data_IF_007390291987
#
_entry.id   IF_007390291987
#
_cell.length_a   1.000
_cell.length_b   1.000
_cell.length_c   1.000
_cell.angle_alpha   90.00
_cell.angle_beta   90.00
_cell.angle_gamma   90.00
#
_symmetry.space_group_name_H-M   'P 1'
#
loop_
_entity.id
_entity.type
_entity.pdbx_description
1 polymer ?
#
# COMPACT_ATOMS: atom_id res chain seq x y z
N UNK A 1 7.68 -12.37 -19.79
CA UNK A 1 7.96 -12.09 -17.99
C UNK A 1 6.83 -12.56 -17.34
N UNK A 2 6.82 -13.38 -16.13
CA UNK A 2 5.98 -13.12 -15.45
C UNK A 2 5.73 -12.50 -14.30
N UNK A 3 4.66 -12.35 -13.37
CA UNK A 3 3.91 -11.22 -12.68
C UNK A 3 5.48 -11.22 -11.32
N UNK A 4 5.85 -12.05 -11.16
CA UNK A 4 6.55 -11.83 -10.27
C UNK A 4 7.90 -10.99 -10.81
N UNK A 5 8.52 -11.64 -12.14
CA UNK A 5 9.80 -10.47 -12.63
C UNK A 5 8.97 -8.93 -12.98
N UNK A 6 7.98 -9.09 -13.57
CA UNK A 6 7.81 -7.99 -13.52
C UNK A 6 7.54 -6.66 -12.23
N UNK A 7 6.61 -7.03 -10.95
CA UNK A 7 6.90 -7.03 -10.07
C UNK A 7 8.14 -6.65 -9.47
N UNK A 8 9.07 -7.12 -9.34
CA UNK A 8 10.75 -6.41 -9.28
C UNK A 8 11.25 -5.95 -9.82
N UNK A 9 10.73 -5.69 -11.33
CA UNK A 9 11.62 -4.62 -12.29
C UNK A 9 10.56 -3.43 -11.84
N UNK A 10 8.95 -3.33 -11.31
CA UNK A 10 8.79 -2.04 -11.25
C UNK A 10 8.91 -1.98 -10.24
N UNK A 11 9.45 -2.24 -9.17
CA UNK A 11 10.00 -1.88 -7.88
C UNK A 11 10.82 -1.16 -8.11
N UNK A 12 12.30 -1.33 -9.13
CA UNK A 12 13.30 -0.78 -9.28
C UNK A 12 12.86 0.78 -9.62
N UNK A 13 11.97 0.66 -11.08
CA UNK A 13 11.38 2.04 -11.30
C UNK A 13 10.82 2.92 -9.93
N UNK A 14 9.88 2.25 -9.33
CA UNK A 14 9.44 2.57 -7.92
C UNK A 14 10.63 3.25 -7.03
N UNK A 15 11.52 2.69 -6.90
CA UNK A 15 12.52 3.34 -5.89
C UNK A 15 12.99 4.29 -6.18
N UNK A 16 13.52 4.58 -7.40
CA UNK A 16 13.86 5.81 -8.29
C UNK A 16 12.89 7.33 -8.11
N UNK A 17 12.28 6.96 -7.97
CA UNK A 17 10.77 7.84 -7.57
C UNK A 17 10.41 8.22 -6.09
N UNK A 18 11.03 7.89 -5.09
CA UNK A 18 11.23 7.52 -3.99
C UNK A 18 12.58 8.72 -3.08
N UNK A 19 12.18 9.26 -2.27
CA UNK A 19 13.38 9.99 -1.68
C UNK A 19 13.76 8.86 -0.63
N UNK A 20 15.79 9.18 -0.68
CA UNK A 20 16.16 7.94 -0.27
C UNK A 20 16.68 8.22 0.88
N UNK A 21 16.08 9.51 1.55
CA UNK A 21 16.50 10.06 3.12
C UNK A 21 15.26 9.22 4.06
N UNK A 22 14.30 8.72 3.12
CA UNK A 22 13.04 8.19 3.59
C UNK A 22 13.58 6.81 4.76
N UNK A 23 12.86 7.04 5.94
CA UNK A 23 13.57 6.03 6.93
C UNK A 23 12.93 4.49 6.68
N UNK A 24 11.77 4.63 5.85
CA UNK A 24 11.27 3.21 5.00
C UNK A 24 11.80 2.80 3.80
N UNK A 25 13.06 2.86 3.43
CA UNK A 25 13.80 2.51 2.15
C UNK A 25 14.20 1.39 2.57
N UNK A 26 14.85 0.96 3.82
CA UNK A 26 15.44 -0.17 3.87
C UNK A 26 14.93 -1.16 3.86
N UNK A 27 13.37 -0.80 4.90
CA UNK A 27 12.29 -1.60 5.00
C UNK A 27 11.53 -2.31 4.30
N UNK A 28 11.58 -1.31 2.85
CA UNK A 28 11.16 -1.49 1.68
C UNK A 28 11.67 -2.76 1.02
N UNK A 29 13.46 -2.32 0.99
CA UNK A 29 14.44 -3.27 0.26
C UNK A 29 14.58 -4.89 0.85
N UNK A 30 14.38 -4.47 1.95
CA UNK A 30 14.40 -6.34 2.87
C UNK A 30 12.83 -6.68 2.19
N UNK A 31 11.71 -5.93 2.52
CA UNK A 31 10.48 -6.29 1.58
C UNK A 31 10.05 -7.18 0.02
N UNK A 32 10.94 -6.49 -0.26
CA UNK A 32 10.85 -7.05 -1.68
C UNK A 32 11.71 -8.27 -1.89
N UNK A 33 13.28 -8.08 -1.00
CA UNK A 33 14.04 -9.21 -1.55
C UNK A 33 13.38 -10.70 -0.54
N UNK A 34 12.41 -10.53 0.43
CA UNK A 34 11.86 -11.23 0.59
C UNK A 34 10.86 -12.18 0.12
N UNK A 35 10.31 -11.13 -0.39
CA UNK A 35 9.11 -11.70 -1.76
C UNK A 35 9.83 -11.99 -2.94
N UNK A 36 10.86 -11.89 -2.80
CA UNK A 36 11.91 -12.72 -4.51
C UNK A 36 12.10 -13.77 -4.35
N UNK A 37 12.56 -14.10 -3.01
CA UNK A 37 12.95 -15.37 -2.40
C UNK A 37 11.67 -16.18 -2.30
N UNK A 38 10.64 -15.34 -1.27
CA UNK A 38 9.36 -16.47 -1.25
C UNK A 38 8.20 -16.54 -2.62
N UNK A 39 8.37 -16.29 -3.34
CA UNK A 39 7.90 -15.96 -4.74
C UNK A 39 5.87 -15.70 -4.32
N UNK A 40 5.05 -15.83 -5.16
CA UNK A 40 3.33 -16.23 -4.92
C UNK A 40 3.04 -17.33 -4.18
N UNK A 41 2.05 -17.36 -3.28
CA UNK A 41 2.08 -18.07 -2.29
C UNK A 41 1.44 -19.44 -2.80
N UNK A 42 1.42 -20.80 -2.38
CA UNK A 42 1.33 -22.10 -3.70
C UNK A 42 0.13 -22.62 -2.64
N UNK A 43 -0.42 -23.57 -3.10
CA UNK A 43 -1.41 -24.49 -2.33
C UNK A 43 -0.44 -25.39 -1.56
N UNK A 44 0.85 -25.52 -1.53
CA UNK A 44 1.40 -26.52 -0.94
C UNK A 44 1.34 -25.99 0.88
N UNK A 45 1.84 -24.26 0.66
CA UNK A 45 1.36 -23.07 2.01
C UNK A 45 0.05 -23.72 2.98
N UNK A 46 -0.34 -24.38 4.26
CA UNK A 46 -1.79 -24.41 4.68
C UNK A 46 -1.93 -22.80 4.64
N UNK A 47 -2.20 -21.66 5.09
CA UNK A 47 -2.41 -20.77 4.55
C UNK A 47 -3.15 -20.59 3.05
N UNK A 48 -2.56 -21.42 2.70
CA UNK A 48 -3.34 -21.10 0.96
C UNK A 48 -3.94 -22.75 0.11
N UNK A 49 -4.14 -23.53 1.11
CA UNK A 49 -4.33 -25.04 0.84
C UNK A 49 -5.81 -24.88 -0.28
N UNK A 50 -5.97 -24.28 -0.03
CA UNK A 50 -7.08 -23.99 -0.42
C UNK A 50 -7.83 -22.32 -1.70
N UNK A 51 -6.75 -21.99 -1.60
CA UNK A 51 -6.97 -20.56 -2.23
C UNK A 51 -5.62 -20.24 -3.33
N UNK A 52 -6.23 -20.65 -4.49
CA UNK A 52 -4.85 -20.99 -6.12
C UNK A 52 -5.06 -19.45 -6.53
N UNK A 53 -4.05 -18.66 -5.99
CA UNK A 53 -3.61 -17.96 -6.64
C UNK A 53 -3.31 -17.75 -8.72
N UNK A 54 -2.92 -18.78 -8.66
CA UNK A 54 -2.76 -19.35 -10.59
C UNK A 54 -3.47 -18.08 -11.28
N UNK A 55 -5.22 -18.10 -10.96
CA UNK A 55 -5.76 -17.28 -11.69
C UNK A 55 -5.79 -16.23 -12.20
N UNK A 56 -5.00 -15.50 -10.45
CA UNK A 56 -4.59 -14.18 -10.56
C UNK A 56 -3.28 -14.38 -11.42
N UNK A 57 -2.10 -14.50 -11.00
CA UNK A 57 -1.10 -14.45 -11.40
C UNK A 57 -0.88 -14.98 -12.87
N UNK A 58 -1.18 -15.87 -13.61
CA UNK A 58 -1.48 -15.70 -14.84
C UNK A 58 -1.57 -14.30 -16.07
N UNK A 59 -2.56 -13.49 -15.26
CA UNK A 59 -2.89 -12.24 -15.91
C UNK A 59 -2.25 -11.51 -16.71
N UNK A 60 -2.05 -10.73 -17.82
CA UNK A 60 -1.15 -10.11 -17.86
C UNK A 60 -1.63 -8.38 -17.60
N UNK A 61 -1.00 -8.33 -16.18
CA UNK A 61 -1.08 -7.06 -15.67
C UNK A 61 0.08 -5.70 -16.12
N UNK A 62 -0.81 -4.77 -16.35
CA UNK A 62 0.10 -3.35 -16.69
C UNK A 62 0.17 -2.93 -15.13
N UNK A 63 1.44 -2.59 -14.92
CA UNK A 63 1.66 -2.24 -13.35
C UNK A 63 1.93 -0.52 -13.59
N UNK A 64 1.56 0.06 -14.64
CA UNK A 64 1.50 1.74 -14.66
C UNK A 64 0.78 1.58 -14.82
N UNK A 65 0.26 2.91 -13.96
CA UNK A 65 -1.81 3.57 -13.90
C UNK A 65 -1.58 3.88 -15.75
N UNK A 66 -2.77 3.52 -16.24
CA UNK A 66 -2.83 3.28 -18.05
C UNK A 66 -3.70 4.78 -17.59
N UNK A 67 -3.81 6.21 -17.37
CA UNK A 67 -4.10 7.16 -17.77
C UNK A 67 -5.15 7.32 -15.80
N UNK A 68 -4.76 9.16 -15.48
CA UNK A 68 -5.50 9.33 -14.82
C UNK A 68 -7.08 9.89 -14.82
N UNK A 69 -7.95 8.78 -14.92
CA UNK A 69 -9.05 8.43 -14.79
C UNK A 69 -9.78 9.72 -13.80
N UNK A 70 -10.12 10.63 -14.29
CA UNK A 70 -10.75 12.08 -13.02
C UNK A 70 -11.96 11.36 -12.51
N UNK A 71 -11.79 10.63 -10.93
CA UNK A 71 -12.82 10.34 -10.57
C UNK A 71 -13.24 11.17 -9.93
N UNK A 72 -14.55 11.86 -10.10
CA UNK A 72 -15.38 12.78 -9.04
C UNK A 72 -16.03 12.33 -8.43
N UNK A 73 -16.47 13.43 -7.33
CA UNK A 73 -17.35 12.85 -6.27
C UNK A 73 -18.42 12.25 -6.50
N UNK A 74 -19.29 12.32 -7.83
CA UNK A 74 -20.99 11.66 -8.20
C UNK A 74 -20.21 10.25 -8.21
N UNK A 75 -18.97 9.92 -8.67
CA UNK A 75 -18.70 8.49 -8.35
C UNK A 75 -18.53 7.44 -7.58
N UNK A 76 -17.95 8.28 -6.67
CA UNK A 76 -18.17 7.70 -5.24
C UNK A 76 -18.68 7.67 -4.10
N UNK A 77 -20.18 8.88 -4.23
CA UNK A 77 -21.00 9.38 -3.35
C UNK A 77 -21.74 8.49 -3.04
N UNK A 78 -21.98 6.72 -3.78
CA UNK A 78 -22.80 5.97 -3.64
C UNK A 78 -22.14 5.00 -1.85
N UNK A 79 -20.81 5.39 -2.23
CA UNK A 79 -20.48 4.45 -1.10
C UNK A 79 -19.94 4.72 -0.10
N UNK A 80 -20.41 6.25 -0.05
CA UNK A 80 -20.12 7.34 1.61
C UNK A 80 -21.06 6.94 2.19
N UNK A 81 -21.36 6.26 3.82
CA UNK A 81 -22.07 6.28 4.63
C UNK A 81 -23.07 7.80 4.65
N UNK A 82 -24.53 7.94 4.29
CA UNK A 82 -24.99 8.89 4.74
C UNK A 82 -25.45 8.99 6.13
N UNK A 83 -25.64 10.60 6.64
CA UNK A 83 -26.38 10.55 7.74
C UNK A 83 -25.12 10.17 9.20
N UNK A 84 -24.03 9.98 8.83
CA UNK A 84 -23.02 9.41 10.08
C UNK A 84 -22.23 10.95 9.88
N UNK A 85 -21.63 11.19 11.12
CA UNK A 85 -20.19 11.80 11.08
C UNK A 85 -18.88 11.34 10.76
N UNK A 86 -18.52 11.43 9.89
CA UNK A 86 -17.16 10.95 9.71
C UNK A 86 -16.39 11.27 8.60
N UNK A 87 -15.10 10.59 9.03
CA UNK A 87 -14.20 11.47 7.67
C UNK A 87 -13.37 10.36 6.98
N UNK A 88 -14.16 10.70 5.80
CA UNK A 88 -14.11 10.19 4.55
C UNK A 88 -12.25 10.31 4.02
N UNK A 89 -12.27 9.04 3.66
CA UNK A 89 -10.23 8.75 3.21
C UNK A 89 -10.54 8.04 2.00
N UNK A 90 -10.05 8.52 0.98
CA UNK A 90 -10.17 8.11 -0.55
C UNK A 90 -8.92 7.74 -1.12
N UNK A 91 -8.64 6.93 -1.31
CA UNK A 91 -7.26 6.69 -2.47
C UNK A 91 -7.71 6.09 -4.02
N UNK A 92 -7.47 6.65 -4.90
CA UNK A 92 -7.46 6.06 -6.56
C UNK A 92 -6.63 5.75 -6.55
N UNK A 93 -6.66 4.23 -7.16
CA UNK A 93 -5.37 3.41 -7.40
C UNK A 93 -4.24 3.53 -6.43
N UNK A 94 -4.18 3.59 -5.06
CA UNK A 94 -3.54 3.66 -3.68
C UNK A 94 -3.01 5.32 -4.07
N UNK A 95 -3.64 5.84 -4.66
CA UNK A 95 -2.72 7.28 -4.55
C UNK A 95 -4.28 8.31 -3.66
N UNK A 96 -3.91 9.23 -2.79
CA UNK A 96 -5.24 9.70 -2.31
C UNK A 96 -5.47 11.04 -2.71
N UNK A 97 -6.86 10.75 -2.51
CA UNK A 97 -7.20 12.16 -3.38
C UNK A 97 -7.71 13.07 -2.58
N UNK A 98 -7.36 14.43 -2.48
CA UNK A 98 -7.29 15.62 -1.72
C UNK A 98 -8.43 16.25 -1.66
N UNK A 99 -9.29 15.84 -2.77
CA UNK A 99 -10.67 16.58 -3.56
C UNK A 99 -11.60 15.80 -2.59
N UNK A 100 -11.46 14.43 -2.28
CA UNK A 100 -12.73 13.03 -2.04
C UNK A 100 -12.36 12.64 -0.55
N UNK A 101 -11.01 13.55 -0.24
CA UNK A 101 -11.31 13.07 1.33
C UNK A 101 -11.09 14.07 2.58
N UNK A 102 -11.27 14.05 3.09
CA UNK A 102 -11.00 14.66 4.91
C UNK A 102 -9.90 14.42 5.94
N UNK A 103 -8.98 15.57 6.19
CA UNK A 103 -8.38 14.21 7.14
C UNK A 103 -8.45 15.70 8.52
N UNK A 104 -8.14 15.44 9.74
CA UNK A 104 -8.33 16.47 11.08
C UNK A 104 -7.39 15.65 11.95
N UNK A 105 -6.56 17.12 12.52
CA UNK A 105 -5.84 16.72 14.03
C UNK A 105 -6.24 17.48 15.44
N UNK A 106 -7.73 17.24 15.34
CA UNK A 106 -8.41 17.85 16.18
C UNK A 106 -9.15 16.80 17.10
N UNK A 107 -9.06 16.57 18.15
CA UNK A 107 -9.40 15.25 19.19
C UNK A 107 -8.31 13.90 18.55
N UNK A 108 -8.23 13.73 17.32
CA UNK A 108 -7.27 12.82 16.83
C UNK A 108 -6.74 13.21 15.01
N UNK A 109 -5.33 12.25 14.90
CA UNK A 109 -4.82 12.49 13.76
C UNK A 109 -5.25 11.50 12.95
N UNK A 110 -6.09 12.42 12.06
CA UNK A 110 -6.31 11.43 10.71
C UNK A 110 -5.82 11.96 9.52
N UNK A 111 -4.49 11.57 9.06
CA UNK A 111 -3.72 11.98 7.73
C UNK A 111 -3.09 11.06 7.39
N UNK A 112 -2.59 11.18 6.14
CA UNK A 112 -1.59 10.40 5.39
C UNK A 112 -0.61 9.64 6.13
N UNK A 113 -0.78 8.27 5.71
CA UNK A 113 0.84 7.61 6.72
C UNK A 113 2.00 8.23 5.75
N UNK A 114 2.60 8.75 4.92
CA UNK A 114 3.27 9.23 4.11
C UNK A 114 3.76 10.62 4.64
N UNK A 115 2.88 11.43 5.20
CA UNK A 115 2.88 11.95 6.17
C UNK A 115 3.29 12.41 7.66
N UNK A 116 2.81 11.13 7.97
CA UNK A 116 2.98 10.57 9.47
C UNK A 116 4.87 9.94 9.66
N UNK A 117 4.85 8.85 8.36
CA UNK A 117 6.54 8.57 8.29
C UNK A 117 7.29 9.53 8.74
N UNK A 118 6.93 10.79 8.28
CA UNK A 118 7.70 11.80 7.78
C UNK A 118 8.29 12.80 9.28
N UNK A 119 7.09 12.96 9.76
CA UNK A 119 7.25 13.96 10.81
C UNK A 119 7.37 13.61 12.33
N UNK A 120 8.05 13.97 12.64
CA UNK A 120 8.87 13.71 14.23
C UNK A 120 7.90 13.45 15.50
N UNK A 121 6.56 14.15 15.48
CA UNK A 121 5.64 13.81 16.02
C UNK A 121 4.90 12.54 16.10
N UNK A 122 5.34 11.48 15.05
CA UNK A 122 4.64 10.44 14.95
C UNK A 122 5.88 9.01 15.56
N UNK A 123 6.96 9.38 15.23
CA UNK A 123 8.22 8.67 15.42
C UNK A 123 8.08 7.44 16.38
N UNK A 124 8.05 7.71 17.61
CA UNK A 124 7.69 7.21 18.55
C UNK A 124 6.42 5.99 18.58
N UNK A 125 5.45 6.21 17.91
CA UNK A 125 4.43 5.11 17.38
C UNK A 125 4.76 4.37 16.09
N UNK A 126 5.10 5.52 14.97
CA UNK A 126 5.72 4.15 13.47
C UNK A 126 7.01 3.36 14.31
N UNK A 127 7.53 3.73 15.06
CA UNK A 127 8.95 2.98 15.27
C UNK A 127 8.67 1.76 16.12
N UNK A 128 7.61 1.76 16.89
CA UNK A 128 6.96 0.43 17.92
C UNK A 128 5.98 -0.46 17.15
N UNK A 129 4.81 0.16 16.04
CA UNK A 129 4.26 -0.84 15.57
C UNK A 129 4.21 -0.71 14.00
N UNK A 130 5.01 0.03 13.27
CA UNK A 130 4.99 -0.07 11.83
C UNK A 130 6.11 -1.18 11.62
N UNK A 131 5.13 -2.32 10.49
CA UNK A 131 5.87 -3.73 10.39
C UNK A 131 6.72 -4.18 11.28
N UNK A 132 5.48 -4.46 12.54
CA UNK A 132 6.32 -5.26 13.79
C UNK A 132 4.83 -6.08 13.94
N UNK A 133 3.32 -5.89 13.88
CA UNK A 133 2.44 -6.64 14.25
C UNK A 133 2.14 -7.38 12.93
N UNK A 134 1.75 -7.63 11.57
CA UNK A 134 2.05 -7.88 10.27
C UNK A 134 3.04 -9.09 10.31
N UNK A 135 2.68 -10.46 10.36
CA UNK A 135 3.46 -11.34 9.83
C UNK A 135 3.94 -11.45 8.60
N UNK A 136 5.55 -11.68 8.40
CA UNK A 136 6.01 -11.64 7.20
C UNK A 136 6.13 -12.76 6.31
N UNK A 137 5.06 -12.66 5.73
CA UNK A 137 4.89 -13.66 4.54
C UNK A 137 4.85 -12.79 3.04
N UNK A 138 4.76 -13.79 2.23
CA UNK A 138 5.23 -12.67 1.07
C UNK A 138 4.22 -12.27 -0.20
N UNK A 139 2.92 -12.42 0.61
CA UNK A 139 2.19 -10.44 0.41
C UNK A 139 2.12 -9.31 1.02
N UNK A 140 2.24 -9.59 2.43
CA UNK A 140 2.78 -8.59 3.31
C UNK A 140 4.14 -7.93 3.14
N UNK A 141 5.00 -8.85 2.53
CA UNK A 141 6.20 -8.44 2.00
C UNK A 141 6.02 -7.96 0.48
N UNK A 142 5.57 -8.10 -0.05
CA UNK A 142 5.09 -7.66 -1.31
C UNK A 142 4.00 -6.09 -0.90
N UNK A 143 3.12 -5.83 -0.21
CA UNK A 143 2.42 -4.75 0.37
C UNK A 143 3.57 -3.88 0.86
N UNK A 144 4.45 -4.17 1.70
CA UNK A 144 5.59 -3.71 2.41
C UNK A 144 6.22 -2.71 1.43
N UNK A 145 6.60 -3.47 0.38
CA UNK A 145 7.82 -2.79 -0.61
C UNK A 145 7.00 -2.21 -1.13
N UNK A 146 5.81 -2.12 -2.11
CA UNK A 146 5.26 -0.81 -2.43
C UNK A 146 4.13 -0.14 -2.11
N UNK A 147 4.57 0.14 -0.48
CA UNK A 147 3.74 0.84 0.68
C UNK A 147 4.20 2.66 0.15
N UNK A 148 3.47 3.31 -0.65
CA UNK A 148 3.73 4.76 -0.35
C UNK A 148 2.70 5.51 -0.05
N UNK A 149 1.47 5.09 -0.13
CA UNK A 149 0.66 5.84 0.86
C UNK A 149 -0.33 5.09 1.53
N UNK A 150 -1.29 6.00 2.60
CA UNK A 150 -1.90 4.68 3.15
C UNK A 150 -2.36 6.19 4.40
N UNK A 151 -3.24 5.44 5.42
CA UNK A 151 -3.98 6.14 6.17
C UNK A 151 -3.61 5.99 8.10
N UNK A 152 -3.04 7.32 8.24
CA UNK A 152 -2.69 7.05 10.20
C UNK A 152 -4.22 7.67 10.67
N UNK A 153 -4.52 6.81 11.66
CA UNK A 153 -5.70 7.01 12.62
C UNK A 153 -5.23 6.34 14.02
#
# INVERSE_FOLDING_TARGET
MNLQDKLLSSYLAFQENLDISNPMSELRDKAIRNFEVQGFPTKKEENWKYTSLNSIIKNDFSLTPSKEDTIEFKDVKKYFIHDLDTYNIVFIDGVYSSYLSETTHDGVDICLLSSALNKAKYKPVIDVYYNKIARENSLTSLNTAFAKEGAYI
#
